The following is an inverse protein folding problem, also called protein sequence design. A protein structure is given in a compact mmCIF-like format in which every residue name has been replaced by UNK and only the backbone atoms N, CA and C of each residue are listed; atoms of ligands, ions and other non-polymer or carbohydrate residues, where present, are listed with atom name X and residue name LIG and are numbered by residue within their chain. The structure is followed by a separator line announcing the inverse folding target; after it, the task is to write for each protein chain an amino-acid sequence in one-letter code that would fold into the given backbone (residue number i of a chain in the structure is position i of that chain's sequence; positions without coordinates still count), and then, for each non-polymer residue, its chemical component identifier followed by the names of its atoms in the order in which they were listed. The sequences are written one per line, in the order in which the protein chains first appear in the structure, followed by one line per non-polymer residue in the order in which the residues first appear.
data_IF_664652753339
#
_entry.id   IF_664652753339
#
_cell.length_a   1.000
_cell.length_b   1.000
_cell.length_c   1.000
_cell.angle_alpha   90.00
_cell.angle_beta   90.00
_cell.angle_gamma   90.00
#
_symmetry.space_group_name_H-M   'P 1'
#
loop_
_entity.id
_entity.type
_entity.pdbx_description
1 polymer ?
#
# COMPACT_ATOMS: atom_id res chain seq x y z
N UNK A 1 1.30 -51.76 1.77
CA UNK A 1 1.93 -50.69 2.97
C UNK A 1 2.24 -49.25 2.82
N UNK A 2 2.49 -49.29 1.22
CA UNK A 2 2.78 -48.14 0.49
C UNK A 2 1.92 -46.90 0.21
N UNK A 3 0.85 -47.18 0.01
CA UNK A 3 -0.90 -47.02 -0.03
C UNK A 3 -1.08 -46.12 1.02
N UNK A 4 -0.97 -46.46 2.27
CA UNK A 4 -1.26 -45.76 3.72
C UNK A 4 -0.66 -44.78 3.59
N UNK A 5 0.54 -44.26 3.57
CA UNK A 5 1.62 -43.41 3.44
C UNK A 5 1.13 -42.30 2.44
N UNK A 6 0.58 -42.01 1.31
CA UNK A 6 -0.14 -41.60 0.47
C UNK A 6 -1.77 -40.78 0.96
N UNK A 7 -2.55 -41.60 1.57
CA UNK A 7 -3.69 -41.53 2.13
C UNK A 7 -3.24 -40.34 2.91
N UNK A 8 -2.65 -40.45 4.12
CA UNK A 8 -2.05 -39.95 5.50
C UNK A 8 -1.45 -38.50 5.12
N UNK A 9 -0.81 -38.73 3.70
CA UNK A 9 0.15 -37.04 2.98
C UNK A 9 -1.19 -36.49 2.65
N UNK A 10 -2.10 -37.03 1.96
CA UNK A 10 -3.16 -36.20 1.05
C UNK A 10 -4.05 -35.53 2.29
N UNK A 11 -4.11 -36.38 3.46
CA UNK A 11 -5.27 -36.24 4.83
C UNK A 11 -4.42 -34.83 5.31
N UNK A 12 -3.30 -34.77 5.81
CA UNK A 12 -2.09 -34.04 6.49
C UNK A 12 -2.29 -32.36 5.58
N UNK A 13 -2.32 -32.29 4.24
CA UNK A 13 -2.09 -31.43 3.32
C UNK A 13 -3.82 -30.77 3.43
N UNK A 14 -5.12 -31.47 3.44
CA UNK A 14 -6.22 -31.06 3.53
C UNK A 14 -6.23 -30.06 4.84
N UNK A 15 -6.17 -30.55 5.67
CA UNK A 15 -5.64 -29.50 6.93
C UNK A 15 -5.30 -28.56 7.61
N UNK A 16 -4.48 -28.44 6.48
CA UNK A 16 -3.38 -27.25 6.72
C UNK A 16 -3.86 -25.76 6.04
N UNK A 17 -4.97 -26.29 5.32
CA UNK A 17 -5.49 -25.33 4.34
C UNK A 17 -6.30 -24.55 4.80
N UNK A 18 -7.23 -24.41 6.23
CA UNK A 18 -8.09 -23.79 6.76
C UNK A 18 -6.67 -22.15 7.29
N UNK A 19 -6.41 -21.76 6.28
CA UNK A 19 -5.98 -20.16 6.10
C UNK A 19 -7.29 -19.18 6.46
N UNK A 20 -7.21 -19.01 7.81
CA UNK A 20 -8.46 -17.89 8.34
C UNK A 20 -8.00 -16.42 6.88
N UNK A 21 -9.16 -16.76 6.49
CA UNK A 21 -10.17 -15.28 6.21
C UNK A 21 -10.17 -14.78 6.68
N UNK A 22 -9.42 -13.94 7.29
CA UNK A 22 -9.29 -12.17 8.26
C UNK A 22 -10.51 -11.47 7.46
N UNK A 23 -11.39 -11.14 7.68
CA UNK A 23 -12.07 -10.76 7.07
C UNK A 23 -11.89 -9.38 7.27
N UNK A 24 -10.52 -8.71 6.78
CA UNK A 24 -9.93 -7.32 7.20
C UNK A 24 -11.05 -6.46 5.58
N UNK A 25 -12.02 -6.30 6.27
CA UNK A 25 -13.04 -5.46 5.80
C UNK A 25 -12.18 -3.74 5.22
N UNK A 26 -11.45 -3.87 4.55
CA UNK A 26 -10.68 -3.24 3.71
C UNK A 26 -11.65 -2.06 3.15
N UNK A 27 -11.92 -0.43 4.13
CA UNK A 27 -12.52 0.10 3.61
C UNK A 27 -11.93 0.99 2.11
N UNK A 28 -11.87 0.76 1.38
CA UNK A 28 -11.47 1.29 0.08
C UNK A 28 -12.00 2.52 -0.06
N UNK A 29 -11.28 3.76 0.73
CA UNK A 29 -11.73 5.23 0.42
C UNK A 29 -11.64 6.03 -1.37
N UNK A 30 -12.37 6.05 -2.03
CA UNK A 30 -11.49 6.84 -2.91
C UNK A 30 -11.47 8.57 -2.71
N UNK A 31 -10.03 8.92 -2.56
CA UNK A 31 -10.08 10.35 -1.69
C UNK A 31 -10.51 11.10 -3.56
N UNK A 32 -11.95 12.11 -3.00
CA UNK A 32 -12.14 12.50 -4.06
C UNK A 32 -11.34 14.24 -4.39
N UNK A 33 -10.67 14.29 -3.57
CA UNK A 33 -10.17 15.59 -3.26
C UNK A 33 -8.74 15.58 -3.85
N UNK A 34 -8.06 15.02 -4.42
CA UNK A 34 -6.23 14.90 -5.16
C UNK A 34 -5.65 15.82 -4.49
N UNK A 35 -6.09 17.00 -4.66
CA UNK A 35 -5.13 18.15 -3.96
C UNK A 35 -4.99 18.67 -2.95
N UNK A 36 -5.43 17.39 -2.02
CA UNK A 36 -5.68 17.99 -0.59
C UNK A 36 -4.14 17.81 0.18
N UNK A 37 -3.74 18.88 1.32
CA UNK A 37 -2.73 19.20 1.58
C UNK A 37 -1.77 17.88 2.05
N UNK A 38 -2.46 16.62 2.56
CA UNK A 38 -2.03 15.44 2.52
C UNK A 38 -1.58 14.64 1.93
N UNK A 39 -2.32 14.57 0.98
CA UNK A 39 -2.39 14.13 -0.46
C UNK A 39 -1.07 14.58 -1.67
N UNK A 40 -0.92 15.68 -1.49
CA UNK A 40 0.55 16.50 -2.13
C UNK A 40 1.88 15.87 -1.05
N UNK A 41 1.27 16.12 0.30
CA UNK A 41 2.48 14.99 0.96
C UNK A 41 3.08 14.06 0.87
N UNK A 42 2.22 13.40 0.65
CA UNK A 42 2.36 11.70 0.16
C UNK A 42 2.96 11.65 -0.80
N UNK A 43 2.37 12.47 -2.11
CA UNK A 43 2.81 12.59 -3.36
C UNK A 43 4.26 13.13 -3.57
N UNK A 44 4.87 13.90 -2.88
CA UNK A 44 6.10 14.40 -2.14
C UNK A 44 6.95 13.52 -1.71
N UNK A 45 6.93 12.80 -0.85
CA UNK A 45 7.30 11.88 -0.52
C UNK A 45 7.80 11.18 -1.25
N UNK A 46 6.76 10.07 -2.36
CA UNK A 46 6.63 9.01 -2.70
C UNK A 46 7.60 9.54 -4.28
N UNK A 47 8.18 10.67 -4.60
CA UNK A 47 8.49 11.24 -5.69
C UNK A 47 10.33 11.42 -5.27
N UNK A 48 10.33 11.51 -3.91
CA UNK A 48 11.57 11.88 -3.40
C UNK A 48 12.32 10.70 -3.08
N UNK A 49 11.32 9.30 -2.36
CA UNK A 49 12.35 8.06 -2.80
C UNK A 49 12.27 7.76 -3.53
N UNK A 50 11.55 7.79 -4.92
CA UNK A 50 11.71 7.60 -6.49
C UNK A 50 13.03 7.77 -6.55
N UNK A 51 13.40 9.27 -6.45
CA UNK A 51 14.86 9.83 -7.38
C UNK A 51 16.04 9.52 -5.93
N UNK A 52 15.64 8.76 -4.75
CA UNK A 52 16.65 7.99 -3.99
C UNK A 52 17.05 6.79 -4.79
N UNK A 53 16.14 6.01 -5.30
CA UNK A 53 16.09 4.58 -5.30
C UNK A 53 16.99 4.90 -6.96
N UNK A 54 16.62 5.60 -8.02
CA UNK A 54 16.69 5.79 -9.00
C UNK A 54 17.58 6.66 -10.07
N UNK A 55 17.80 7.63 -9.48
CA UNK A 55 18.21 8.97 -9.53
C UNK A 55 17.55 9.84 -10.18
N UNK A 56 16.57 9.55 -11.39
CA UNK A 56 15.52 10.03 -12.10
C UNK A 56 14.91 11.79 -11.22
N UNK A 57 15.14 12.72 -11.66
CA UNK A 57 14.58 13.59 -11.03
C UNK A 57 13.59 14.13 -11.83
N UNK A 58 12.21 13.83 -11.13
CA UNK A 58 10.90 13.64 -11.70
C UNK A 58 10.22 14.73 -11.04
N UNK A 59 9.35 15.75 -12.24
CA UNK A 59 8.52 16.77 -11.73
C UNK A 59 7.13 16.35 -11.64
N UNK A 60 6.29 16.37 -10.44
CA UNK A 60 5.08 16.24 -10.10
C UNK A 60 4.16 17.05 -11.10
N UNK A 61 3.62 17.04 -11.96
CA UNK A 61 2.52 17.75 -12.75
C UNK A 61 0.81 17.53 -12.64
N UNK A 62 0.29 16.38 -12.37
CA UNK A 62 -1.02 16.24 -11.46
C UNK A 62 -1.21 15.01 -10.53
N UNK A 63 -1.83 15.02 -9.54
CA UNK A 63 -2.35 13.41 -9.12
C UNK A 63 -3.45 13.50 -9.93
N UNK A 64 -3.80 12.11 -10.17
CA UNK A 64 -4.83 11.76 -11.17
C UNK A 64 -5.34 11.08 -10.68
N UNK A 65 -5.16 9.93 -9.85
CA UNK A 65 -6.25 9.47 -8.55
C UNK A 65 -5.07 8.90 -7.24
N UNK A 66 -5.98 8.71 -6.57
CA UNK A 66 -5.53 8.50 -4.80
C UNK A 66 -6.86 7.47 -4.09
N UNK A 67 -6.31 6.59 -4.05
CA UNK A 67 -7.32 5.55 -3.26
C UNK A 67 -6.49 5.27 -1.81
N UNK A 68 -7.22 5.55 -0.56
CA UNK A 68 -6.79 5.14 0.68
C UNK A 68 -7.58 3.75 1.37
N UNK A 69 -6.89 2.88 1.73
CA UNK A 69 -7.28 1.82 2.19
C UNK A 69 -7.03 1.60 3.82
N UNK A 70 -8.02 1.61 4.57
CA UNK A 70 -7.97 1.30 6.06
C UNK A 70 -7.49 -0.18 6.30
N UNK A 71 -5.88 -0.64 6.40
CA UNK A 71 -5.22 -1.33 6.68
C UNK A 71 -5.71 -2.40 8.56
N UNK A 72 -4.97 -1.30 9.28
CA UNK A 72 -5.30 -1.18 10.81
C UNK A 72 -5.74 0.26 11.56
N UNK A 73 -6.10 0.15 12.87
CA UNK A 73 -6.56 1.31 13.80
C UNK A 73 -5.43 2.74 13.03
N UNK A 74 -4.00 2.37 13.22
CA UNK A 74 -3.12 2.95 12.90
C UNK A 74 -2.21 3.17 11.51
N UNK A 75 -2.86 2.46 10.88
CA UNK A 75 -2.15 2.18 9.83
C UNK A 75 -3.15 2.09 7.97
N UNK A 76 -2.40 3.30 7.33
CA UNK A 76 -3.03 4.18 6.16
C UNK A 76 -2.03 3.54 5.00
N UNK A 77 -3.23 2.60 3.97
CA UNK A 77 -1.93 2.57 2.56
C UNK A 77 -2.99 3.48 1.60
N UNK A 78 -1.88 4.19 0.80
CA UNK A 78 -1.91 5.07 -0.36
C UNK A 78 -1.46 4.70 -1.56
N UNK A 79 -2.76 4.53 -2.32
CA UNK A 79 -2.44 4.09 -3.47
C UNK A 79 -2.46 5.17 -4.13
N UNK A 80 -1.53 5.90 -5.19
CA UNK A 80 -1.73 7.03 -6.06
C UNK A 80 -0.75 6.71 -7.05
N UNK A 81 -1.67 7.21 -8.26
CA UNK A 81 -1.55 7.51 -9.65
C UNK A 81 -1.26 8.29 -9.79
N UNK A 82 0.10 9.02 -10.83
CA UNK A 82 0.11 10.56 -10.46
C UNK A 82 1.02 10.48 -12.39
N UNK A 83 0.89 11.95 -12.61
CA UNK A 83 1.31 12.18 -14.13
C UNK A 83 2.62 13.04 -13.50
N UNK A 84 3.78 12.46 -13.91
CA UNK A 84 4.93 13.23 -13.74
C UNK A 84 5.81 13.80 -14.98
N UNK A 85 6.57 14.60 -14.56
CA UNK A 85 7.56 15.38 -15.94
C UNK A 85 8.69 14.56 -15.88
N UNK A 86 9.46 14.20 -17.12
CA UNK A 86 11.18 14.25 -17.01
C UNK A 86 11.72 14.94 -18.48
N UNK A 87 12.08 16.00 -17.82
CA UNK A 87 12.35 17.22 -18.63
C UNK A 87 10.81 17.19 -19.80
N UNK A 88 11.09 17.29 -21.22
CA UNK A 88 9.98 17.55 -21.81
C UNK A 88 8.69 16.34 -22.08
N UNK A 89 9.20 15.36 -21.33
CA UNK A 89 8.35 13.62 -21.41
C UNK A 89 7.59 13.99 -20.35
N UNK A 90 6.23 13.08 -20.83
CA UNK A 90 5.21 13.26 -19.59
C UNK A 90 5.41 11.28 -19.55
N UNK A 91 5.41 11.43 -17.63
CA UNK A 91 5.77 9.75 -17.35
C UNK A 91 4.21 9.31 -16.33
N UNK A 92 3.58 8.39 -16.53
CA UNK A 92 2.87 8.29 -15.89
C UNK A 92 3.41 7.29 -14.47
N UNK A 93 3.46 7.34 -13.53
CA UNK A 93 4.13 6.86 -12.43
C UNK A 93 2.81 5.72 -10.85
N UNK A 94 2.85 5.20 -10.89
CA UNK A 94 2.07 4.28 -9.94
C UNK A 94 3.14 4.44 -8.77
N UNK A 95 2.69 4.78 -7.19
CA UNK A 95 3.06 4.57 -6.09
C UNK A 95 2.20 4.43 -4.85
N UNK A 96 3.05 3.33 -4.24
CA UNK A 96 2.08 2.84 -3.16
C UNK A 96 2.96 3.42 -1.57
N UNK A 97 1.96 3.95 -0.82
CA UNK A 97 2.91 4.81 -0.17
C UNK A 97 1.92 4.07 1.29
N UNK A 98 2.59 3.63 2.58
CA UNK A 98 2.18 3.34 3.84
C UNK A 98 2.43 4.18 4.63
N UNK A 99 1.31 4.90 5.42
CA UNK A 99 1.50 5.70 6.63
C UNK A 99 1.07 5.28 7.86
N UNK A 100 2.21 4.49 8.89
CA UNK A 100 1.77 4.29 10.14
C UNK A 100 1.56 5.24 10.94
N UNK A 101 0.89 5.41 11.73
CA UNK A 101 0.93 6.56 13.12
C UNK A 101 0.89 5.84 14.37
N UNK A 102 2.01 5.97 15.42
CA UNK A 102 2.81 5.83 16.43
C UNK A 102 1.91 6.37 17.98
N UNK A 103 0.88 5.37 18.19
CA UNK A 103 0.46 5.75 19.33
C UNK A 103 1.37 5.94 20.31
N UNK A 104 1.68 7.42 20.75
CA UNK A 104 2.84 7.29 22.03
C UNK A 104 1.03 7.45 23.32
N UNK A 105 0.81 6.16 24.29
CA UNK A 105 0.35 6.05 25.56
C UNK A 105 1.07 7.03 26.31
N UNK A 106 1.33 8.18 26.55
CA UNK A 106 2.06 8.73 27.69
C UNK A 106 1.19 7.85 28.94
N UNK A 107 1.26 7.27 29.69
CA UNK A 107 0.97 7.17 30.80
C UNK A 107 1.74 8.42 31.31
N UNK A 108 0.78 9.03 32.24
CA UNK A 108 0.85 9.35 32.77
C UNK A 108 0.29 9.24 34.27
N UNK A 109 1.13 8.32 35.33
CA UNK A 109 0.56 7.71 36.10
C UNK A 109 1.25 8.22 37.52
#
# INVERSE_FOLDING_TARGET
MRTHYFILLSLLFLSLSSLVASDIVSDLTVIKKPNDAHVKEIANFAMAEHYKQSGEKLELKSIVKVTMTKFDVNEDEYDLRMTTLYGPFKKSIEAVVREKTSRFTSSFG
#
